data_IF_895121491391
#
_entry.id   IF_895121491391
#
_cell.length_a   1.000
_cell.length_b   1.000
_cell.length_c   1.000
_cell.angle_alpha   90.00
_cell.angle_beta   90.00
_cell.angle_gamma   90.00
#
_symmetry.space_group_name_H-M   'P 1'
#
loop_
_entity.id
_entity.type
_entity.pdbx_description
1 polymer ?
#
# COMPACT_ATOMS: atom_id res chain seq x y z
N UNK A 1 -17.54 61.65 -2.93
CA UNK A 1 -17.19 61.18 -4.10
C UNK A 1 -17.05 62.38 -5.08
N UNK A 2 -15.71 63.29 -5.13
CA UNK A 2 -16.08 64.28 -5.67
C UNK A 2 -16.26 64.23 -7.48
N UNK A 3 -16.33 64.79 -8.32
CA UNK A 3 -16.80 64.81 -9.66
C UNK A 3 -15.90 64.21 -10.65
N UNK A 4 -14.42 64.78 -10.09
CA UNK A 4 -12.78 64.15 -10.58
C UNK A 4 -13.01 63.35 -10.41
N UNK A 5 -13.01 62.72 -9.74
CA UNK A 5 -12.58 61.22 -9.40
C UNK A 5 -13.71 59.93 -9.80
N UNK A 6 -14.66 60.63 -10.54
CA UNK A 6 -15.24 59.92 -11.68
C UNK A 6 -15.13 59.70 -13.06
N UNK A 7 -14.36 61.20 -13.13
CA UNK A 7 -14.08 61.54 -14.43
C UNK A 7 -12.34 60.37 -14.38
N UNK A 8 -11.84 60.41 -13.90
CA UNK A 8 -10.41 59.82 -13.39
C UNK A 8 -10.67 58.37 -13.73
N UNK A 9 -11.81 57.80 -12.94
CA UNK A 9 -12.25 56.29 -13.73
C UNK A 9 -12.76 55.76 -14.89
N UNK A 10 -13.32 57.38 -15.33
CA UNK A 10 -13.91 56.76 -17.10
C UNK A 10 -12.86 56.95 -17.82
N UNK A 11 -11.42 57.10 -17.54
CA UNK A 11 -10.11 57.44 -18.55
C UNK A 11 -9.04 55.98 -17.80
N UNK A 12 -9.66 55.06 -17.47
CA UNK A 12 -8.69 53.92 -17.24
C UNK A 12 -8.30 53.14 -18.60
N UNK A 13 -6.82 53.00 -18.40
CA UNK A 13 -6.12 52.23 -18.99
C UNK A 13 -7.23 50.95 -19.77
N UNK A 14 -7.94 50.91 -19.23
CA UNK A 14 -8.69 49.51 -18.97
C UNK A 14 -9.99 50.04 -20.22
N UNK A 15 -10.73 50.66 -19.91
CA UNK A 15 -11.77 51.35 -21.15
C UNK A 15 -11.17 52.07 -22.31
N UNK A 16 -9.87 52.56 -21.88
CA UNK A 16 -9.35 53.31 -23.47
C UNK A 16 -8.85 51.72 -24.45
N UNK A 17 -9.01 50.89 -23.43
CA UNK A 17 -8.11 49.43 -24.39
C UNK A 17 -9.74 48.76 -24.94
N UNK A 18 -10.34 48.63 -23.96
CA UNK A 18 -11.59 48.11 -25.02
C UNK A 18 -12.43 48.68 -25.51
N UNK A 19 -12.23 50.23 -25.56
CA UNK A 19 -12.55 51.01 -26.47
C UNK A 19 -11.94 50.97 -28.03
N UNK A 20 -10.80 50.88 -28.15
CA UNK A 20 -9.70 50.71 -28.71
C UNK A 20 -10.34 48.95 -29.43
N UNK A 21 -10.46 48.20 -28.96
CA UNK A 21 -10.71 46.51 -28.77
C UNK A 21 -11.82 47.19 -29.85
N UNK A 22 -12.99 47.28 -29.28
CA UNK A 22 -14.43 47.44 -29.89
C UNK A 22 -14.33 48.26 -31.52
N UNK A 23 -13.44 49.14 -31.88
CA UNK A 23 -13.04 49.98 -33.11
C UNK A 23 -12.39 48.64 -33.51
N UNK A 24 -11.52 48.49 -33.53
CA UNK A 24 -10.44 47.06 -34.24
C UNK A 24 -11.62 45.95 -34.51
N UNK A 25 -13.17 45.67 -33.83
CA UNK A 25 -13.67 44.46 -33.96
C UNK A 25 -14.83 45.08 -35.08
N UNK A 26 -14.64 46.21 -35.33
CA UNK A 26 -15.98 47.23 -36.04
C UNK A 26 -15.10 47.11 -37.53
N UNK A 27 -14.10 46.93 -37.75
CA UNK A 27 -13.22 47.42 -38.89
C UNK A 27 -12.77 46.35 -39.72
N UNK A 28 -13.38 45.36 -39.70
CA UNK A 28 -13.15 43.81 -40.37
C UNK A 28 -12.21 42.66 -39.64
N UNK A 29 -11.13 43.45 -38.93
CA UNK A 29 -10.01 42.65 -38.36
C UNK A 29 -10.61 41.58 -37.03
N UNK A 30 -11.99 41.85 -36.90
CA UNK A 30 -12.20 41.72 -35.55
C UNK A 30 -12.63 40.25 -35.68
N UNK A 31 -12.89 40.00 -36.53
CA UNK A 31 -13.48 38.10 -36.91
C UNK A 31 -12.21 37.35 -35.85
N UNK A 32 -11.20 37.42 -36.78
CA UNK A 32 -9.95 36.69 -36.62
C UNK A 32 -9.36 37.18 -35.20
N UNK A 33 -9.44 38.29 -34.25
CA UNK A 33 -9.00 38.29 -32.82
C UNK A 33 -10.16 37.80 -32.20
N UNK A 34 -11.45 37.15 -32.23
CA UNK A 34 -12.38 36.61 -31.47
C UNK A 34 -12.21 35.32 -31.77
N UNK A 35 -11.82 34.91 -33.05
CA UNK A 35 -11.19 33.37 -33.12
C UNK A 35 -9.83 33.03 -32.11
N UNK A 36 -8.97 33.86 -32.13
CA UNK A 36 -8.13 33.67 -31.24
C UNK A 36 -8.00 34.09 -29.98
N UNK A 37 -9.42 34.68 -29.64
CA UNK A 37 -9.44 34.59 -27.88
C UNK A 37 -10.34 33.43 -27.67
N UNK A 38 -11.20 33.30 -28.28
CA UNK A 38 -11.94 31.91 -28.59
C UNK A 38 -10.98 30.68 -28.43
N UNK A 39 -9.92 30.70 -29.22
CA UNK A 39 -9.14 29.40 -29.16
C UNK A 39 -8.26 29.23 -27.63
N UNK A 40 -7.78 30.66 -27.31
CA UNK A 40 -7.02 30.95 -26.01
C UNK A 40 -8.22 30.31 -25.00
N UNK A 41 -9.39 31.21 -24.51
CA UNK A 41 -10.45 29.91 -23.62
C UNK A 41 -10.40 28.73 -24.01
N UNK A 42 -10.92 28.32 -25.21
CA UNK A 42 -11.05 26.81 -25.29
C UNK A 42 -9.46 25.93 -24.55
N UNK A 43 -8.61 26.30 -24.90
CA UNK A 43 -7.08 25.24 -24.57
C UNK A 43 -7.02 25.98 -22.90
N UNK A 44 -7.56 27.29 -22.41
CA UNK A 44 -7.31 27.43 -21.27
C UNK A 44 -8.59 26.69 -20.19
N UNK A 45 -9.38 26.60 -20.93
CA UNK A 45 -10.60 25.83 -20.24
C UNK A 45 -10.05 24.41 -20.53
N UNK A 46 -10.24 24.19 -21.25
CA UNK A 46 -9.63 22.62 -21.47
C UNK A 46 -8.83 22.05 -21.01
N UNK A 47 -7.70 22.77 -20.49
CA UNK A 47 -6.76 22.45 -19.77
C UNK A 47 -6.87 22.34 -18.28
N UNK A 48 -7.69 23.29 -17.36
CA UNK A 48 -8.64 23.12 -16.64
C UNK A 48 -9.60 22.33 -16.18
N UNK A 49 -9.92 22.23 -16.72
CA UNK A 49 -11.17 20.91 -16.55
C UNK A 49 -10.32 19.28 -16.96
N UNK A 50 -9.10 19.23 -17.65
CA UNK A 50 -8.45 17.78 -17.65
C UNK A 50 -7.65 18.02 -16.51
N UNK A 51 -7.44 19.26 -15.86
CA UNK A 51 -6.36 19.47 -14.79
C UNK A 51 -7.11 18.93 -13.31
N UNK A 52 -8.43 19.26 -13.34
CA UNK A 52 -9.39 19.17 -12.37
C UNK A 52 -10.11 17.59 -12.35
N UNK A 53 -10.18 16.87 -13.55
CA UNK A 53 -10.48 15.90 -13.62
C UNK A 53 -9.66 14.48 -13.01
N UNK A 54 -8.30 14.79 -13.83
CA UNK A 54 -7.21 14.42 -13.21
C UNK A 54 -6.89 14.16 -11.41
N UNK A 55 -6.98 15.68 -10.70
CA UNK A 55 -7.18 15.61 -9.47
C UNK A 55 -8.31 15.00 -9.03
N UNK A 56 -9.35 15.03 -9.50
CA UNK A 56 -10.20 14.13 -8.64
C UNK A 56 -10.26 13.13 -8.45
N UNK A 57 -9.69 12.01 -9.61
CA UNK A 57 -9.36 10.71 -9.75
C UNK A 57 -7.72 10.44 -8.91
N UNK A 58 -7.04 11.48 -8.81
CA UNK A 58 -6.19 10.86 -7.96
C UNK A 58 -6.78 10.99 -6.80
N UNK A 59 -7.44 11.58 -6.25
CA UNK A 59 -8.50 12.04 -4.62
C UNK A 59 -8.87 10.61 -4.56
N UNK A 60 -10.06 9.87 -5.43
CA UNK A 60 -11.13 9.01 -5.02
C UNK A 60 -10.42 7.44 -5.32
N UNK A 61 -9.06 7.57 -6.07
CA UNK A 61 -7.66 6.83 -5.71
C UNK A 61 -7.17 6.74 -4.33
N UNK A 62 -6.45 7.40 -4.09
CA UNK A 62 -6.31 7.56 -2.01
C UNK A 62 -7.58 7.08 -1.15
N UNK A 63 -8.56 7.56 -1.93
CA UNK A 63 -9.72 7.31 -0.81
C UNK A 63 -10.19 5.49 -1.09
N UNK A 64 -9.99 5.38 -1.85
CA UNK A 64 -10.13 4.00 -2.36
C UNK A 64 -9.13 2.81 -1.95
N UNK A 65 -7.73 3.38 -2.11
CA UNK A 65 -6.84 2.44 -1.23
C UNK A 65 -6.66 2.73 0.55
N UNK A 66 -7.03 3.78 0.95
CA UNK A 66 -7.33 3.93 2.23
C UNK A 66 -8.46 2.56 2.99
N UNK A 67 -9.33 2.84 2.29
CA UNK A 67 -10.62 2.07 2.21
C UNK A 67 -10.68 0.89 1.93
N UNK A 68 -9.44 0.37 0.84
CA UNK A 68 -9.16 -1.18 0.71
C UNK A 68 -9.15 -2.26 1.75
N UNK A 69 -9.58 -2.82 2.38
CA UNK A 69 -9.16 -4.25 3.78
C UNK A 69 -8.85 -5.01 3.53
N UNK A 70 -9.55 -5.76 1.72
CA UNK A 70 -9.32 -7.09 1.59
C UNK A 70 -8.23 -6.92 0.23
N UNK A 71 -7.52 -8.21 -0.36
CA UNK A 71 -6.76 -8.28 -1.47
C UNK A 71 -7.94 -7.97 -2.72
N UNK A 72 -8.92 -8.62 -2.47
CA UNK A 72 -9.86 -7.99 -3.92
C UNK A 72 -10.05 -6.31 -4.43
N UNK A 73 -10.23 -5.90 -3.31
CA UNK A 73 -10.38 -4.50 -3.39
C UNK A 73 -9.05 -4.00 -3.89
N UNK A 74 -7.39 -4.51 -3.29
CA UNK A 74 -6.32 -3.71 -3.84
C UNK A 74 -6.28 -4.98 -5.26
N UNK A 75 -6.45 -5.81 -5.65
CA UNK A 75 -6.17 -6.58 -7.10
C UNK A 75 -7.42 -5.17 -8.06
N UNK A 76 -8.27 -4.40 -7.35
CA UNK A 76 -9.10 -3.69 -8.66
C UNK A 76 -8.18 -2.57 -8.91
N UNK A 77 -7.68 -1.66 -7.82
CA UNK A 77 -6.80 -0.98 -7.61
C UNK A 77 -5.94 -0.64 -8.37
N UNK A 78 -4.87 -2.30 -8.29
CA UNK A 78 -3.83 -2.52 -9.02
C UNK A 78 -4.12 -2.64 -10.22
N UNK A 79 -5.56 -3.13 -11.10
CA UNK A 79 -5.50 -3.69 -12.25
C UNK A 79 -5.93 -2.20 -13.31
N UNK A 80 -6.32 -1.27 -12.43
CA UNK A 80 -6.87 -0.26 -13.26
C UNK A 80 -5.69 0.61 -13.19
N UNK A 81 -4.55 0.49 -12.34
CA UNK A 81 -4.06 1.81 -12.01
C UNK A 81 -2.43 1.04 -11.46
N UNK A 82 -2.17 0.13 -12.08
CA UNK A 82 -0.51 -0.53 -11.74
C UNK A 82 0.58 0.47 -11.58
N UNK A 83 0.79 0.95 -12.56
CA UNK A 83 1.54 1.79 -12.90
C UNK A 83 1.60 3.32 -12.18
N UNK A 84 0.50 3.86 -11.58
CA UNK A 84 0.46 5.04 -11.13
C UNK A 84 1.01 4.47 -8.76
N UNK A 85 1.36 5.71 -8.53
CA UNK A 85 1.97 5.51 -7.29
C UNK A 85 0.95 4.97 -6.46
N UNK A 86 -0.46 5.35 -6.36
CA UNK A 86 -1.52 4.44 -5.51
C UNK A 86 -1.48 2.95 -6.03
N UNK A 87 -1.48 2.78 -7.27
CA UNK A 87 -1.55 1.26 -7.52
C UNK A 87 -0.26 0.30 -7.04
N UNK A 88 0.83 1.43 -7.10
CA UNK A 88 2.04 0.58 -6.69
C UNK A 88 2.26 0.42 -5.18
N UNK A 89 1.63 1.37 -4.60
CA UNK A 89 1.32 1.35 -3.16
C UNK A 89 0.33 0.25 -2.82
N UNK A 90 -0.83 0.00 -3.55
CA UNK A 90 -1.71 -1.55 -3.45
C UNK A 90 -1.01 -2.67 -3.53
N UNK A 91 -0.27 -2.76 -4.80
CA UNK A 91 0.87 -3.84 -4.81
C UNK A 91 1.87 -4.29 -3.70
N UNK A 92 2.02 -2.91 -3.10
CA UNK A 92 2.88 -3.22 -1.70
C UNK A 92 2.19 -3.47 -0.63
N UNK A 93 0.64 -3.26 -0.52
CA UNK A 93 -0.26 -3.88 0.44
C UNK A 93 -0.17 -5.00 -0.08
N UNK A 94 -0.93 -5.58 -1.15
CA UNK A 94 -1.05 -6.85 -1.12
C UNK A 94 0.37 -8.20 -1.08
N UNK A 95 1.40 -7.51 -1.01
CA UNK A 95 2.45 -8.14 -1.35
C UNK A 95 2.86 -8.41 0.23
N UNK A 96 2.14 -7.08 1.27
CA UNK A 96 2.71 -7.22 2.60
C UNK A 96 1.50 -8.27 3.50
N UNK A 97 0.30 -8.39 2.71
CA UNK A 97 -0.83 -9.91 2.79
C UNK A 97 -0.19 -10.76 2.85
N UNK A 98 0.28 -11.15 1.22
CA UNK A 98 1.15 -12.25 1.34
C UNK A 98 2.50 -12.81 1.69
N UNK A 99 3.25 -11.69 2.33
CA UNK A 99 4.19 -12.16 3.24
C UNK A 99 3.88 -12.44 4.56
N UNK A 100 3.08 -11.66 5.53
CA UNK A 100 2.72 -12.04 6.21
C UNK A 100 1.77 -12.94 6.45
N UNK A 101 0.29 -12.73 7.13
CA UNK A 101 -0.54 -13.10 6.99
C UNK A 101 -0.41 -14.79 6.34
N UNK A 102 -0.35 -14.48 5.09
CA UNK A 102 -0.68 -15.77 3.96
C UNK A 102 0.13 -16.22 3.76
N UNK A 103 1.21 -15.95 4.28
CA UNK A 103 2.74 -16.47 3.80
C UNK A 103 3.59 -16.62 5.27
N UNK A 104 3.96 -15.94 5.66
CA UNK A 104 5.29 -16.42 7.10
C UNK A 104 4.54 -17.06 7.88
N UNK A 105 3.01 -16.39 8.73
CA UNK A 105 2.09 -17.18 9.70
C UNK A 105 1.86 -18.45 9.05
N UNK A 106 1.32 -18.74 7.72
CA UNK A 106 1.10 -19.77 7.15
C UNK A 106 1.99 -21.05 6.63
N UNK A 107 3.21 -20.25 6.97
CA UNK A 107 4.51 -21.68 6.99
C UNK A 107 4.28 -22.46 7.62
N UNK A 108 4.13 -21.93 9.19
CA UNK A 108 4.38 -23.34 10.41
C UNK A 108 2.98 -24.62 10.16
N UNK A 109 2.13 -24.36 9.35
CA UNK A 109 0.58 -24.89 9.15
C UNK A 109 1.29 -26.63 8.82
N UNK A 110 1.20 -27.24 9.60
CA UNK A 110 1.14 -29.14 9.59
C UNK A 110 0.21 -29.33 8.09
N UNK A 111 -0.67 -28.67 7.88
CA UNK A 111 -1.29 -28.62 6.46
C UNK A 111 -0.06 -28.85 5.46
N UNK A 112 0.04 -30.09 4.58
CA UNK A 112 0.84 -30.02 3.05
C UNK A 112 0.48 -28.53 2.47
N UNK A 113 -1.03 -28.52 1.62
CA UNK A 113 -1.35 -27.98 0.74
C UNK A 113 -1.57 -26.18 1.41
N UNK A 114 -1.76 -26.12 2.61
CA UNK A 114 -1.75 -24.62 3.06
C UNK A 114 -0.38 -24.36 2.83
N UNK A 115 0.33 -25.28 3.58
CA UNK A 115 1.93 -24.52 3.26
C UNK A 115 2.57 -24.74 1.78
N UNK A 116 2.21 -25.22 1.18
CA UNK A 116 2.59 -25.38 -0.30
C UNK A 116 2.15 -23.79 -1.12
N UNK A 117 0.65 -23.31 -0.11
CA UNK A 117 0.08 -21.90 -1.11
C UNK A 117 1.21 -20.98 -0.19
N UNK A 118 1.40 -21.09 1.34
CA UNK A 118 1.84 -19.85 1.92
C UNK A 118 3.07 -19.87 1.06
N UNK A 119 4.48 -21.00 0.47
CA UNK A 119 5.76 -20.73 0.02
C UNK A 119 5.39 -19.99 -1.27
N UNK A 120 4.31 -20.49 -1.77
CA UNK A 120 4.02 -19.63 -3.18
C UNK A 120 3.25 -18.49 -2.99
N UNK A 121 3.17 -17.63 -2.12
CA UNK A 121 2.70 -16.19 -1.47
C UNK A 121 3.69 -15.62 -1.30
N UNK A 122 5.00 -16.27 -0.82
CA UNK A 122 5.82 -15.59 -0.01
C UNK A 122 6.95 -15.50 -1.50
N UNK A 123 7.17 -16.36 -2.41
CA UNK A 123 7.37 -15.68 -3.48
C UNK A 123 7.06 -14.53 -4.30
N UNK A 124 5.69 -14.86 -4.13
CA UNK A 124 5.10 -13.62 -5.32
C UNK A 124 5.07 -12.62 -4.40
N UNK A 125 5.18 -12.40 -3.07
CA UNK A 125 5.82 -11.21 -2.07
C UNK A 125 7.02 -10.62 -2.72
N UNK A 126 7.60 -11.52 -2.62
CA UNK A 126 9.33 -11.25 -2.87
C UNK A 126 9.54 -10.35 -3.99
N UNK A 127 8.98 -11.48 -5.36
CA UNK A 127 8.98 -10.85 -6.56
C UNK A 127 8.03 -9.35 -6.84
N UNK A 128 7.10 -9.16 -6.23
CA UNK A 128 6.68 -7.69 -6.31
C UNK A 128 7.57 -7.09 -5.43
N UNK A 129 7.68 -6.76 -4.49
CA UNK A 129 9.05 -6.17 -3.60
C UNK A 129 9.94 -6.11 -4.29
N UNK A 130 11.01 -6.58 -5.39
CA UNK A 130 11.52 -6.54 -6.05
C UNK A 130 11.78 -6.01 -7.39
N UNK A 131 10.79 -5.95 -7.58
CA UNK A 131 10.15 -5.34 -8.78
C UNK A 131 9.79 -3.41 -8.70
N UNK A 132 9.29 -3.50 -7.16
CA UNK A 132 8.59 -2.29 -7.12
C UNK A 132 9.95 -1.42 -6.38
N UNK A 133 11.05 -1.96 -5.62
CA UNK A 133 11.71 -1.29 -4.82
C UNK A 133 12.71 -0.23 -5.62
N UNK A 134 12.92 -0.58 -6.95
CA UNK A 134 14.06 0.33 -8.02
C UNK A 134 13.05 1.38 -8.35
N UNK A 135 11.94 1.43 -8.28
CA UNK A 135 10.42 2.35 -8.39
C UNK A 135 10.19 3.72 -7.49
N UNK A 136 10.71 2.82 -6.13
CA UNK A 136 10.66 4.01 -5.20
C UNK A 136 11.54 4.60 -4.83
N UNK A 137 12.61 4.78 -5.95
CA UNK A 137 13.59 5.96 -5.65
C UNK A 137 13.73 7.57 -5.67
N UNK A 138 12.15 7.77 -5.31
CA UNK A 138 11.93 9.25 -5.23
C UNK A 138 11.17 9.19 -3.19
N UNK A 139 10.31 8.55 -2.96
CA UNK A 139 10.53 7.46 -2.22
C UNK A 139 11.12 6.67 -1.00
N UNK A 140 12.15 7.47 -0.81
CA UNK A 140 12.89 6.74 0.44
C UNK A 140 12.77 5.61 1.44
N UNK A 141 11.61 5.63 2.09
CA UNK A 141 10.85 4.96 3.17
C UNK A 141 10.26 3.58 2.56
N UNK A 142 9.54 4.40 1.56
CA UNK A 142 9.01 3.09 0.95
C UNK A 142 9.46 1.95 -0.07
N UNK A 143 11.09 2.49 -0.41
CA UNK A 143 12.06 1.85 -1.25
C UNK A 143 12.66 1.06 0.07
N UNK A 144 12.86 1.30 0.93
CA UNK A 144 13.45 0.87 1.76
C UNK A 144 12.87 -0.34 2.27
N UNK A 145 11.84 -0.48 2.70
CA UNK A 145 10.59 -1.13 3.48
C UNK A 145 10.27 -2.53 1.97
N UNK A 146 10.58 -2.03 0.65
CA UNK A 146 10.47 -2.86 -0.06
C UNK A 146 11.65 -3.87 -0.10
N UNK A 147 13.26 -3.34 -0.37
CA UNK A 147 13.72 -4.04 -0.27
C UNK A 147 14.23 -5.17 1.25
N UNK A 148 13.96 -4.26 2.49
CA UNK A 148 13.70 -5.20 3.67
C UNK A 148 12.91 -6.34 3.70
N UNK A 149 11.61 -6.10 3.21
CA UNK A 149 10.54 -6.90 2.62
C UNK A 149 10.89 -8.26 1.95
N UNK A 150 11.55 -7.90 0.82
CA UNK A 150 12.04 -8.96 -0.08
C UNK A 150 13.12 -9.87 0.32
N UNK A 151 14.23 -8.82 1.10
CA UNK A 151 14.73 -9.73 1.63
C UNK A 151 14.44 -10.97 3.14
N UNK A 152 13.96 -10.63 4.05
CA UNK A 152 12.83 -11.33 4.48
C UNK A 152 12.13 -12.50 3.82
N UNK A 153 10.93 -12.15 2.59
CA UNK A 153 11.14 -13.61 2.01
C UNK A 153 12.04 -14.02 1.08
N UNK A 154 12.95 -14.01 0.92
CA UNK A 154 13.90 -14.74 0.25
C UNK A 154 14.58 -15.29 1.42
N UNK A 155 14.80 -15.06 2.49
CA UNK A 155 15.60 -15.52 3.56
C UNK A 155 14.79 -16.22 4.12
N UNK A 156 13.04 -16.40 4.10
CA UNK A 156 12.28 -17.47 4.30
C UNK A 156 12.24 -18.73 3.41
N UNK A 157 12.42 -18.60 2.80
CA UNK A 157 12.36 -19.47 1.13
C UNK A 157 13.63 -20.30 1.61
N UNK A 158 14.98 -20.24 2.22
CA UNK A 158 16.30 -20.92 2.27
C UNK A 158 15.96 -21.89 3.09
N UNK A 159 16.56 -23.39 2.43
CA UNK A 159 15.97 -24.81 2.97
C UNK A 159 14.66 -25.09 2.29
N UNK A 160 14.04 -24.61 1.84
CA UNK A 160 12.99 -24.68 1.09
C UNK A 160 13.39 -25.37 -0.10
N UNK A 161 13.39 -26.50 -0.38
CA UNK A 161 13.49 -27.52 -1.69
C UNK A 161 12.84 -26.99 -3.02
N UNK A 162 12.84 -26.40 -4.23
CA UNK A 162 11.88 -26.63 -5.55
C UNK A 162 11.84 -27.86 -5.94
N UNK A 163 10.64 -27.95 -6.41
CA UNK A 163 9.94 -29.28 -6.71
C UNK A 163 10.50 -29.81 -7.83
N UNK A 164 11.66 -29.84 -8.21
CA UNK A 164 12.60 -30.66 -9.44
C UNK A 164 13.97 -30.59 -9.01
N UNK A 165 14.18 -30.02 -8.13
CA UNK A 165 15.69 -29.94 -7.82
C UNK A 165 16.07 -29.35 -6.37
N UNK A 166 17.72 -30.28 -6.16
CA UNK A 166 17.92 -30.22 -4.94
C UNK A 166 18.25 -28.73 -4.63
N UNK A 167 18.18 -27.72 -5.10
CA UNK A 167 18.00 -26.35 -4.63
C UNK A 167 17.11 -25.76 -4.22
N UNK A 168 17.53 -24.67 -2.67
CA UNK A 168 16.55 -24.20 -2.10
C UNK A 168 15.70 -22.81 -3.34
N UNK A 169 14.83 -22.78 -2.90
CA UNK A 169 14.00 -21.82 -3.29
C UNK A 169 14.37 -20.58 -2.54
N UNK A 170 15.06 -20.09 -2.15
CA UNK A 170 15.56 -18.89 -1.49
C UNK A 170 16.93 -19.06 -1.87
N UNK A 171 17.94 -17.85 -1.74
CA UNK A 171 19.37 -17.18 -2.21
C UNK A 171 19.63 -16.47 -1.13
N UNK A 172 20.66 -17.32 -0.34
CA UNK A 172 21.42 -16.68 0.40
C UNK A 172 22.25 -15.28 -0.09
N UNK A 173 22.88 -15.33 -1.21
CA UNK A 173 23.53 -14.11 -2.11
C UNK A 173 22.84 -12.90 -1.85
N UNK A 174 21.61 -13.69 -2.31
CA UNK A 174 20.15 -12.08 -3.04
C UNK A 174 19.75 -12.06 -1.74
N UNK A 175 19.70 -13.04 -0.49
CA UNK A 175 18.89 -12.22 0.69
C UNK A 175 20.23 -11.06 1.40
N UNK A 176 21.49 -11.52 1.09
CA UNK A 176 22.56 -9.96 1.63
C UNK A 176 22.36 -9.14 0.85
N UNK A 177 22.26 -9.52 -1.04
CA UNK A 177 22.22 -8.17 -1.70
C UNK A 177 21.16 -7.14 -0.84
N UNK A 178 20.34 -7.90 -0.90
CA UNK A 178 18.78 -7.01 -0.75
C UNK A 178 18.49 -6.24 0.95
N UNK A 179 19.29 -7.18 1.42
CA UNK A 179 19.53 -6.33 3.03
C UNK A 179 20.56 -4.88 3.01
N UNK A 180 21.69 -5.49 2.49
CA UNK A 180 22.44 -4.42 1.61
C UNK A 180 21.97 -3.18 1.31
N UNK A 181 21.48 -3.23 0.28
CA UNK A 181 20.75 -2.59 -0.46
C UNK A 181 19.61 -1.52 0.73
N UNK A 182 18.65 -2.28 1.85
CA UNK A 182 17.72 -1.19 2.26
C UNK A 182 18.81 -0.82 3.42
N UNK A 183 19.88 -1.11 3.62
CA UNK A 183 20.81 -0.81 5.09
C UNK A 183 21.21 1.17 4.28
N UNK A 184 21.77 0.75 2.66
CA UNK A 184 22.25 2.22 2.31
C UNK A 184 21.09 3.15 1.71
N UNK A 185 19.85 2.71 2.14
CA UNK A 185 19.19 4.06 2.31
C UNK A 185 18.81 5.21 3.16
N UNK A 186 18.93 4.32 4.65
CA UNK A 186 18.80 4.75 6.09
C UNK A 186 19.85 4.26 6.77
N UNK A 187 21.46 4.80 7.02
CA UNK A 187 22.46 3.84 7.60
C UNK A 187 22.37 4.25 9.04
N UNK A 188 21.65 5.08 9.62
CA UNK A 188 21.46 5.73 11.11
C UNK A 188 19.98 5.18 11.71
N UNK A 189 18.89 4.42 10.60
CA UNK A 189 18.18 3.96 11.12
C UNK A 189 17.98 2.49 11.76
N UNK A 190 17.56 2.34 13.28
CA UNK A 190 17.57 0.86 13.89
C UNK A 190 17.38 0.12 13.07
N UNK A 191 16.24 0.10 12.28
CA UNK A 191 16.02 -1.29 11.55
C UNK A 191 16.84 -1.23 10.34
N UNK A 192 17.06 -0.55 9.73
CA UNK A 192 18.01 -0.40 8.30
C UNK A 192 19.58 -0.75 8.66
N UNK A 193 20.01 -0.67 10.06
CA UNK A 193 21.39 -1.07 10.91
C UNK A 193 21.16 -2.88 11.41
N UNK A 194 19.78 -2.89 11.64
CA UNK A 194 19.65 -4.52 11.65
C UNK A 194 20.08 -5.21 10.31
N UNK A 195 19.39 -4.83 9.13
CA UNK A 195 19.38 -5.56 8.10
C UNK A 195 21.02 -5.30 7.42
N UNK A 196 21.67 -4.45 7.56
CA UNK A 196 23.42 -4.26 7.56
C UNK A 196 24.09 -5.43 8.40
N UNK A 197 23.73 -5.47 9.71
CA UNK A 197 24.21 -6.24 10.65
C UNK A 197 24.04 -7.65 10.06
N UNK A 198 22.60 -8.17 9.49
CA UNK A 198 22.16 -9.50 8.77
C UNK A 198 22.71 -9.85 7.55
N UNK A 199 22.84 -9.04 6.89
CA UNK A 199 23.51 -8.59 5.79
C UNK A 199 25.31 -8.96 5.69
N UNK A 200 25.81 -9.05 7.29
CA UNK A 200 27.47 -8.87 7.72
C UNK A 200 27.23 -10.42 8.31
N UNK A 201 26.39 -10.74 8.49
CA UNK A 201 26.31 -12.02 9.62
C UNK A 201 26.50 -13.37 8.48
N UNK A 202 25.55 -13.01 7.40
CA UNK A 202 25.71 -13.88 6.23
C UNK A 202 27.16 -14.02 5.67
N UNK A 203 27.73 -12.88 5.34
CA UNK A 203 28.97 -12.74 4.76
C UNK A 203 29.88 -13.55 6.22
N UNK A 204 30.25 -13.41 7.01
CA UNK A 204 30.80 -14.06 8.49
C UNK A 204 30.62 -15.30 8.35
N UNK A 205 29.28 -15.80 8.45
CA UNK A 205 29.30 -17.15 8.37
C UNK A 205 28.27 -17.92 7.41
N UNK A 206 28.43 -17.57 6.46
CA UNK A 206 27.11 -17.88 5.24
C UNK A 206 26.64 -19.38 5.49
N UNK A 207 27.91 -20.70 6.38
CA UNK A 207 27.58 -21.79 5.75
C UNK A 207 26.73 -22.34 7.12
N UNK A 208 27.27 -21.75 8.53
CA UNK A 208 26.08 -22.05 9.45
C UNK A 208 24.80 -21.21 9.19
N UNK A 209 24.85 -20.51 8.50
CA UNK A 209 23.27 -19.82 8.25
C UNK A 209 22.17 -20.44 7.34
N UNK A 210 23.06 -21.37 6.39
CA UNK A 210 22.30 -21.74 5.59
C UNK A 210 21.70 -23.34 6.34
N UNK A 211 22.42 -23.59 7.00
CA UNK A 211 22.21 -25.14 7.91
C UNK A 211 21.37 -24.60 9.11
N UNK A 212 20.88 -23.57 9.64
CA UNK A 212 20.43 -23.24 10.41
C UNK A 212 19.11 -23.34 9.41
N UNK A 213 19.16 -22.97 8.74
CA UNK A 213 17.79 -22.08 7.50
C UNK A 213 17.26 -23.75 7.57
N UNK A 214 17.95 -24.77 6.71
CA UNK A 214 17.85 -25.88 6.43
C UNK A 214 17.35 -26.94 7.15
N UNK A 215 18.25 -26.71 8.27
CA UNK A 215 17.61 -27.37 9.66
C UNK A 215 16.29 -26.83 10.24
N UNK A 216 15.57 -25.60 10.18
CA UNK A 216 14.57 -25.07 10.45
C UNK A 216 13.15 -25.37 9.49
N UNK A 217 13.70 -25.26 8.16
CA UNK A 217 12.73 -25.24 7.18
C UNK A 217 11.90 -27.09 7.48
N UNK A 218 13.39 -28.06 7.38
CA UNK A 218 13.20 -29.40 8.01
C UNK A 218 12.48 -29.68 8.86
N UNK A 219 12.05 -29.14 9.78
CA UNK A 219 11.68 -29.37 10.78
C UNK A 219 10.11 -29.34 10.68
N UNK A 220 9.93 -27.91 10.27
CA UNK A 220 8.63 -26.93 9.72
C UNK A 220 7.54 -28.30 9.04
N UNK A 221 8.75 -28.24 7.80
CA UNK A 221 8.10 -29.55 6.46
C UNK A 221 7.96 -30.90 7.65
N UNK A 222 8.66 -31.40 7.96
CA UNK A 222 8.21 -32.73 8.64
C UNK A 222 7.66 -32.56 10.01
N UNK A 223 6.92 -31.60 10.01
CA UNK A 223 6.28 -31.79 11.42
C UNK A 223 4.59 -32.96 11.33
N UNK A 224 4.79 -33.64 12.23
CA UNK A 224 3.76 -34.30 12.15
C UNK A 224 2.37 -33.34 12.88
N UNK A 225 1.15 -33.75 12.04
CA UNK A 225 -0.35 -32.87 13.01
C UNK A 225 -0.26 -33.78 14.51
N UNK A 226 0.08 -32.93 15.23
CA UNK A 226 -0.44 -34.28 16.57
C UNK A 226 -2.27 -34.26 16.15
N UNK A 227 -2.40 -35.86 16.55
CA UNK A 227 -3.61 -36.49 15.97
C UNK A 227 -4.41 -35.17 17.13
N UNK A 228 -6.21 -34.76 16.32
CA UNK A 228 -6.92 -34.64 17.42
C UNK A 228 -7.26 -34.87 18.07
N UNK A 229 -6.54 -34.37 19.52
CA UNK A 229 -7.20 -34.43 21.27
C UNK A 229 -8.68 -35.54 20.90
N UNK A 230 -8.76 -36.69 21.28
CA UNK A 230 -10.50 -36.83 21.23
C UNK A 230 -11.07 -35.90 22.29
N UNK A 231 -11.83 -34.76 21.75
CA UNK A 231 -13.20 -34.26 22.71
C UNK A 231 -13.38 -35.13 23.41
N UNK A 232 -13.22 -34.51 25.26
CA UNK A 232 -13.71 -35.20 26.55
C UNK A 232 -14.94 -35.10 25.65
N UNK A 233 -15.43 -36.27 25.83
CA UNK A 233 -16.51 -37.09 25.78
C UNK A 233 -17.07 -36.97 27.43
N UNK A 234 -17.29 -35.53 27.63
CA UNK A 234 -18.50 -35.20 28.72
C UNK A 234 -19.71 -37.01 28.57
N UNK A 235 -19.35 -37.64 29.91
CA UNK A 235 -20.38 -38.57 29.98
C UNK A 235 -21.62 -37.92 29.77
N UNK A 236 -22.59 -38.46 29.13
CA UNK A 236 -23.91 -37.66 28.88
C UNK A 236 -24.66 -37.42 29.74
N UNK A 237 -24.39 -36.37 30.56
CA UNK A 237 -25.41 -36.01 31.71
C UNK A 237 -26.12 -34.84 30.88
N UNK A 238 -27.49 -35.68 30.64
CA UNK A 238 -28.99 -34.88 30.01
C UNK A 238 -28.86 -33.46 30.62
N UNK A 239 -28.73 -32.75 30.13
CA UNK A 239 -29.16 -30.84 30.86
C UNK A 239 -30.44 -31.22 31.23
N UNK A 240 -31.04 -31.08 32.94
CA UNK A 240 -32.41 -31.04 33.16
C UNK A 240 -33.07 -29.87 32.73
N UNK A 241 -33.60 -30.44 31.93
CA UNK A 241 -35.02 -29.27 30.90
C UNK A 241 -35.13 -27.89 31.90
N UNK A 242 -33.92 -27.09 32.70
CA UNK A 242 -34.18 -26.04 33.10
C UNK A 242 -35.26 -25.17 32.16
N UNK A 243 -36.07 -24.87 31.94
CA UNK A 243 -36.65 -23.14 31.52
C UNK A 243 -36.30 -22.21 31.50
N UNK A 244 -35.61 -21.64 31.19
CA UNK A 244 -35.04 -20.31 30.81
C UNK A 244 -35.88 -19.52 31.84
N UNK A 245 -36.46 -18.69 32.56
CA UNK A 245 -37.37 -17.65 32.82
C UNK A 245 -36.74 -16.42 32.06
N UNK A 246 -37.74 -15.98 31.47
CA UNK A 246 -37.44 -15.02 30.73
C UNK A 246 -37.72 -13.48 31.22
N UNK A 247 -36.24 -13.24 31.24
CA UNK A 247 -35.35 -12.29 32.11
C UNK A 247 -35.32 -11.06 30.99
N UNK A 248 -36.12 -10.27 30.83
CA UNK A 248 -35.77 -8.81 30.11
C UNK A 248 -34.68 -8.07 30.57
N UNK A 249 -33.78 -7.92 29.64
CA UNK A 249 -32.85 -6.76 29.22
C UNK A 249 -33.11 -5.37 30.22
N UNK A 250 -32.21 -5.07 31.38
CA UNK A 250 -32.91 -3.35 31.27
C UNK A 250 -31.50 -2.95 30.54
N UNK A 251 -32.50 -1.88 30.61
CA UNK A 251 -32.05 -0.81 29.00
C UNK A 251 -30.44 -0.63 29.40
N UNK A 252 -30.15 -0.38 28.26
CA UNK A 252 -27.98 -0.21 28.27
C UNK A 252 -28.23 1.37 29.11
N UNK A 253 -27.64 1.34 29.95
CA UNK A 253 -27.10 2.91 30.18
C UNK A 253 -25.31 2.74 30.64
N UNK A 254 -24.90 4.42 29.51
CA UNK A 254 -23.53 3.71 29.23
C UNK A 254 -22.58 4.32 30.84
N UNK A 255 -21.16 3.89 30.75
CA UNK A 255 -20.75 3.83 31.96
C UNK A 255 -20.19 5.33 31.74
N UNK A 256 -20.42 6.08 33.52
CA UNK A 256 -19.97 7.15 33.51
C UNK A 256 -18.73 7.46 33.72
N UNK A 257 -17.83 8.12 33.07
CA UNK A 257 -16.82 8.63 33.25
C UNK A 257 -15.88 8.92 31.72
N UNK A 258 -16.34 9.30 30.38
CA UNK A 258 -15.69 9.55 29.34
C UNK A 258 -15.83 11.59 29.58
N UNK A 259 -14.98 12.28 29.57
CA UNK A 259 -15.01 13.97 29.73
C UNK A 259 -15.43 14.09 28.56
N UNK A 260 -16.02 15.39 28.06
CA UNK A 260 -16.73 16.23 27.06
C UNK A 260 -15.16 16.52 26.43
N UNK A 261 -15.44 16.10 25.05
CA UNK A 261 -14.34 17.32 24.53
C UNK A 261 -13.18 16.97 23.69
N UNK A 262 -13.48 16.05 22.35
CA UNK A 262 -12.41 15.68 21.49
C UNK A 262 -13.11 15.51 20.21
N UNK A 263 -14.04 16.59 19.91
CA UNK A 263 -14.39 16.62 18.30
C UNK A 263 -14.02 18.10 17.52
N UNK A 264 -13.21 17.99 17.25
CA UNK A 264 -12.69 19.23 16.39
C UNK A 264 -13.66 19.74 15.20
N UNK A 265 -14.81 20.19 15.28
CA UNK A 265 -15.88 20.73 14.23
C UNK A 265 -15.54 21.37 12.89
N UNK A 266 -16.07 20.61 11.99
CA UNK A 266 -16.65 21.12 10.55
C UNK A 266 -15.59 22.12 9.70
#
# INVERSE_FOLDING_TARGET
MKAEERKELEHNALSTWLNKSKEKLATGSGTTTLVVIGLILAVFFGYRFFANLSASNRSSLWYALDTATTDDALDVIIAENGDSLQGQLAQLYDARIYLGPQGLEALATPDKEQREKAITNIEKARDVYVKLAPGFGKYPVLQSEAYLSAGKAEESLIGIPKADSAEDRGNIDRVRELYEKAAAIFPDQELNKAAGKRAKEIVDDKDAVLAFYRKLNTEVLTRKVPAPTPRPQFPGGGFPGGGFPGGGFPGGGLPPGLPPGIFPGS
#
